data_IF_214791953354
#
_entry.id   IF_214791953354
#
_cell.length_a   1.000
_cell.length_b   1.000
_cell.length_c   1.000
_cell.angle_alpha   90.00
_cell.angle_beta   90.00
_cell.angle_gamma   90.00
#
_symmetry.space_group_name_H-M   'P 1'
#
loop_
_entity.id
_entity.type
_entity.pdbx_description
1 polymer ?
#
# COMPACT_ATOMS: atom_id res chain seq x y z
N UNK A 1 -21.06 17.84 4.85
CA UNK A 1 -19.53 17.95 5.13
C UNK A 1 -19.12 16.55 5.42
N UNK A 2 -18.34 15.81 5.12
CA UNK A 2 -18.14 14.05 5.00
C UNK A 2 -17.20 14.57 6.43
N UNK A 3 -17.81 13.65 7.43
CA UNK A 3 -17.34 13.47 8.80
C UNK A 3 -16.17 12.29 9.17
N UNK A 4 -15.71 12.94 10.24
CA UNK A 4 -13.89 11.77 10.54
C UNK A 4 -13.09 11.37 9.48
N UNK A 5 -12.67 9.98 9.27
CA UNK A 5 -12.58 9.13 8.31
C UNK A 5 -12.84 9.00 7.54
N UNK A 6 -14.47 9.48 6.84
CA UNK A 6 -14.98 9.29 5.68
C UNK A 6 -14.43 10.41 4.64
N UNK A 7 -13.54 11.30 5.03
CA UNK A 7 -12.65 11.98 4.51
C UNK A 7 -11.83 11.84 3.53
N UNK A 8 -11.24 10.56 4.02
CA UNK A 8 -10.27 9.82 3.27
C UNK A 8 -11.10 9.59 1.81
N UNK A 9 -12.24 8.03 1.59
CA UNK A 9 -11.94 7.71 0.85
C UNK A 9 -12.88 9.12 -0.09
N UNK A 10 -13.36 10.03 0.41
CA UNK A 10 -13.92 11.30 -0.10
C UNK A 10 -13.31 12.28 -1.24
N UNK A 11 -11.83 12.43 -0.15
CA UNK A 11 -10.65 13.14 -1.67
C UNK A 11 -10.27 12.44 -1.89
N UNK A 12 -10.12 11.32 -2.00
CA UNK A 12 -9.39 10.11 -3.13
C UNK A 12 -10.64 10.27 -4.11
N UNK A 13 -11.99 9.95 -3.88
CA UNK A 13 -12.74 10.18 -4.92
C UNK A 13 -12.75 11.66 -5.83
N UNK A 14 -12.96 12.53 -4.93
CA UNK A 14 -12.36 13.73 -5.76
C UNK A 14 -11.07 14.25 -6.89
N UNK A 15 -9.87 13.35 -6.13
CA UNK A 15 -8.97 13.58 -6.95
C UNK A 15 -8.72 12.46 -7.84
N UNK A 16 -9.72 11.54 -8.05
CA UNK A 16 -10.04 10.30 -8.97
C UNK A 16 -10.79 10.65 -10.28
N UNK A 17 -11.38 11.87 -9.74
CA UNK A 17 -13.06 12.35 -11.18
C UNK A 17 -11.80 13.45 -11.79
N UNK A 18 -10.76 14.66 -10.78
CA UNK A 18 -10.49 15.21 -11.43
C UNK A 18 -9.06 14.82 -12.33
N UNK A 19 -8.18 14.01 -11.43
CA UNK A 19 -7.11 12.65 -13.09
C UNK A 19 -8.15 12.21 -14.13
N UNK A 20 -8.99 11.89 -13.49
CA UNK A 20 -9.85 11.30 -14.69
C UNK A 20 -10.43 12.53 -16.13
N UNK A 21 -10.28 13.39 -15.31
CA UNK A 21 -10.49 14.33 -16.52
C UNK A 21 -9.82 15.01 -17.60
N UNK A 22 -8.31 14.94 -16.77
CA UNK A 22 -7.21 14.72 -18.22
C UNK A 22 -6.75 14.06 -18.94
N UNK A 23 -5.70 14.33 -19.88
CA UNK A 23 -5.75 13.65 -21.16
C UNK A 23 -4.90 12.29 -20.51
N UNK A 24 -5.19 11.50 -21.04
CA UNK A 24 -4.27 10.03 -20.73
C UNK A 24 -2.85 10.28 -19.98
N UNK A 25 -2.48 10.85 -20.97
CA UNK A 25 -0.81 11.53 -21.10
C UNK A 25 -0.20 12.22 -19.90
N UNK A 26 -1.38 13.29 -19.17
CA UNK A 26 -1.16 13.54 -18.26
C UNK A 26 -1.99 13.21 -16.86
N UNK A 27 -2.68 12.41 -16.72
CA UNK A 27 -3.31 11.51 -15.85
C UNK A 27 -2.23 10.59 -15.06
N UNK A 28 -2.02 11.14 -13.80
CA UNK A 28 -1.02 10.28 -12.60
C UNK A 28 -1.93 8.10 -12.97
N UNK A 29 -1.18 7.29 -13.08
CA UNK A 29 -1.34 6.21 -13.40
C UNK A 29 -1.26 5.59 -12.05
N UNK A 30 -0.75 6.28 -11.04
CA UNK A 30 -0.96 5.47 -9.29
C UNK A 30 -0.94 6.48 -8.50
N UNK A 31 -2.38 5.91 -7.42
CA UNK A 31 -1.90 7.18 -6.43
C UNK A 31 -1.42 6.33 -5.12
N UNK A 32 -0.87 6.53 -4.37
CA UNK A 32 0.07 6.42 -3.21
C UNK A 32 -1.27 6.42 -2.15
N UNK A 33 -1.71 6.20 -1.23
CA UNK A 33 -2.00 6.92 -0.66
C UNK A 33 -1.70 6.17 1.07
N UNK A 34 -1.29 7.15 1.57
CA UNK A 34 -0.64 6.73 2.94
C UNK A 34 -1.04 7.70 4.16
N UNK A 35 -1.27 7.19 5.59
CA UNK A 35 -2.18 7.81 6.69
C UNK A 35 -0.96 8.65 7.17
N UNK A 36 -1.40 9.82 7.83
CA UNK A 36 -0.79 10.56 8.24
C UNK A 36 0.30 10.55 9.63
N UNK A 37 0.21 9.38 10.03
CA UNK A 37 0.77 8.29 11.18
C UNK A 37 1.68 7.01 10.16
N UNK A 38 2.38 7.87 9.82
CA UNK A 38 3.18 6.81 8.46
C UNK A 38 4.66 7.54 8.49
N UNK A 39 5.87 7.26 8.67
CA UNK A 39 7.00 7.36 8.05
C UNK A 39 7.92 6.83 7.05
N UNK A 40 8.23 7.70 6.31
CA UNK A 40 9.48 6.71 5.69
C UNK A 40 10.44 6.51 6.08
N UNK A 41 10.95 5.24 5.93
CA UNK A 41 12.31 4.88 6.67
C UNK A 41 13.47 4.30 5.58
N UNK A 42 12.83 4.52 4.10
CA UNK A 42 13.99 4.12 3.45
C UNK A 42 14.08 5.06 1.58
N UNK A 43 14.38 5.70 1.73
CA UNK A 43 13.94 5.70 -0.13
C UNK A 43 14.34 4.97 -0.96
N UNK A 44 15.48 4.68 -1.22
CA UNK A 44 15.85 3.46 -2.01
C UNK A 44 14.97 2.23 -2.23
N UNK A 45 14.29 1.89 -1.32
CA UNK A 45 13.33 0.52 -1.49
C UNK A 45 12.76 0.27 -2.75
N UNK A 46 13.08 -0.78 -3.53
CA UNK A 46 12.08 -0.92 -4.78
C UNK A 46 10.72 -0.90 -4.61
N UNK A 47 9.75 -0.70 -5.30
CA UNK A 47 8.03 0.10 -5.35
C UNK A 47 7.90 -1.04 -5.39
N UNK A 48 6.71 -1.78 -4.67
CA UNK A 48 6.30 -3.07 -5.02
C UNK A 48 5.44 -2.99 -6.31
N UNK A 49 5.18 -2.21 -7.37
CA UNK A 49 4.90 -2.33 -8.11
C UNK A 49 5.71 -2.69 -9.52
N UNK A 50 5.50 -3.58 -10.00
CA UNK A 50 6.36 -4.46 -10.65
C UNK A 50 6.49 -3.37 -12.26
N UNK A 51 7.55 -3.08 -13.08
CA UNK A 51 7.48 -2.13 -14.27
C UNK A 51 6.34 -2.14 -15.28
N UNK A 52 6.23 -3.31 -15.63
CA UNK A 52 4.61 -3.53 -16.36
C UNK A 52 3.40 -3.34 -15.98
N UNK A 53 3.42 -3.00 -14.36
CA UNK A 53 2.67 -2.21 -14.36
C UNK A 53 2.44 -0.47 -14.21
N UNK A 54 3.52 -0.06 -14.60
CA UNK A 54 3.97 1.40 -14.43
C UNK A 54 4.12 1.82 -16.08
N UNK A 55 3.29 0.90 -16.43
CA UNK A 55 3.09 1.67 -18.02
C UNK A 55 2.48 1.20 -18.80
N UNK A 56 1.13 2.46 -19.05
CA UNK A 56 0.25 2.22 -20.23
C UNK A 56 1.13 1.83 -21.48
N UNK A 57 2.44 1.24 -21.45
CA UNK A 57 3.27 1.23 -22.75
C UNK A 57 2.62 -0.33 -23.56
N UNK A 58 1.50 0.00 -23.75
CA UNK A 58 0.67 -1.19 -25.28
C UNK A 58 0.32 -0.08 -26.23
N UNK A 59 1.55 0.82 -26.17
CA UNK A 59 2.35 1.38 -27.95
C UNK A 59 3.73 0.57 -28.15
N UNK A 60 2.67 0.14 -29.05
CA UNK A 60 3.67 -0.64 -30.08
C UNK A 60 4.60 -1.93 -30.27
N UNK A 61 5.27 -2.28 -28.97
CA UNK A 61 6.34 -2.98 -28.84
C UNK A 61 6.05 -4.62 -28.33
N UNK A 62 5.61 -5.35 -29.38
CA UNK A 62 5.59 -7.05 -28.96
C UNK A 62 4.46 -7.24 -28.93
N UNK A 63 3.42 -7.42 -29.75
CA UNK A 63 2.18 -8.33 -30.20
C UNK A 63 3.13 -9.60 -30.55
N UNK A 64 3.31 -9.84 -29.39
CA UNK A 64 3.67 -11.46 -29.69
C UNK A 64 2.31 -12.09 -30.21
N UNK A 65 2.41 -12.83 -31.43
CA UNK A 65 1.61 -13.84 -32.02
C UNK A 65 0.66 -14.73 -30.79
N UNK A 66 1.00 -14.61 -29.67
CA UNK A 66 0.03 -15.53 -28.18
C UNK A 66 0.21 -14.89 -26.95
N UNK A 67 -1.12 -14.45 -26.73
CA UNK A 67 -1.32 -13.80 -25.90
C UNK A 67 -2.23 -15.03 -25.40
N UNK A 68 -1.84 -16.53 -24.78
CA UNK A 68 -3.08 -17.58 -24.78
C UNK A 68 -4.18 -16.70 -23.48
N UNK A 69 -3.13 -15.78 -22.31
CA UNK A 69 -4.28 -15.07 -21.69
C UNK A 69 -3.68 -13.47 -21.45
N UNK A 70 -3.96 -12.36 -21.56
CA UNK A 70 -3.38 -11.20 -21.23
C UNK A 70 -3.15 -11.15 -19.59
N UNK A 71 -2.07 -11.14 -18.72
CA UNK A 71 -1.95 -10.73 -17.60
C UNK A 71 -3.52 -9.89 -16.63
N UNK A 72 -3.79 -10.42 -15.87
CA UNK A 72 -4.88 -9.93 -14.73
C UNK A 72 -4.33 -8.65 -14.45
N UNK A 73 -5.50 -7.84 -14.41
CA UNK A 73 -5.61 -6.22 -14.11
C UNK A 73 -5.95 -5.80 -12.80
N UNK A 74 -4.73 -5.52 -12.44
CA UNK A 74 -4.55 -4.75 -10.98
C UNK A 74 -4.64 -3.43 -10.74
N UNK A 75 -5.73 -2.79 -10.04
CA UNK A 75 -6.23 -1.51 -9.65
C UNK A 75 -5.95 -1.11 -8.49
N UNK A 76 -5.97 -2.26 -7.34
CA UNK A 76 -5.32 -1.65 -5.99
C UNK A 76 -4.50 -2.78 -5.51
N UNK A 77 -3.46 -2.58 -4.91
CA UNK A 77 -2.45 -3.02 -4.13
C UNK A 77 -3.00 -2.85 -2.86
N UNK A 78 -3.33 -4.13 -1.56
CA UNK A 78 -3.35 -3.79 -0.40
C UNK A 78 -2.66 -4.79 0.36
N UNK A 79 -2.78 -4.39 1.86
CA UNK A 79 -2.10 -4.62 2.47
C UNK A 79 -3.37 -5.56 3.65
N UNK A 80 -3.06 -7.18 4.16
CA UNK A 80 -4.05 -7.47 5.15
C UNK A 80 -3.25 -7.67 6.48
N UNK A 81 -3.58 -7.17 7.44
CA UNK A 81 -3.17 -7.43 8.93
C UNK A 81 -3.92 -8.92 9.66
N UNK A 82 -3.58 -9.24 10.73
CA UNK A 82 -4.82 -10.28 11.67
C UNK A 82 -5.85 -9.43 12.02
N UNK A 83 -6.29 -8.45 11.80
CA UNK A 83 -7.40 -7.75 11.78
C UNK A 83 -8.09 -7.55 10.26
N UNK A 84 -7.48 -7.78 8.94
CA UNK A 84 -8.23 -7.65 8.00
C UNK A 84 -7.89 -6.69 7.31
N UNK A 85 -8.24 -6.48 6.13
CA UNK A 85 -7.97 -5.14 5.35
C UNK A 85 -6.90 -3.92 6.40
N UNK A 86 -6.27 -3.45 6.34
CA UNK A 86 -5.35 -2.57 6.98
C UNK A 86 -5.07 -1.12 5.51
N UNK A 87 -6.20 -0.42 5.52
CA UNK A 87 -6.14 0.49 4.57
C UNK A 87 -5.37 2.45 4.48
N UNK A 88 -4.40 1.93 5.90
CA UNK A 88 -4.00 2.74 6.23
C UNK A 88 -2.48 3.32 4.80
N UNK A 89 -2.38 2.40 4.36
CA UNK A 89 -1.70 2.55 3.10
C UNK A 89 -1.98 1.52 2.22
N UNK A 90 -1.99 1.90 1.00
CA UNK A 90 -2.24 1.01 -0.53
C UNK A 90 -1.82 1.89 -1.71
N UNK A 91 -1.86 1.20 -2.68
CA UNK A 91 -1.92 1.62 -4.02
C UNK A 91 -2.67 1.57 -5.01
N UNK A 92 -3.56 2.49 -5.75
CA UNK A 92 -4.59 2.88 -6.33
C UNK A 92 -4.20 3.16 -7.76
N UNK A 93 -4.37 2.41 -8.87
CA UNK A 93 -4.79 2.70 -10.21
C UNK A 93 -6.07 3.79 -10.56
N UNK A 94 -5.74 4.89 -11.06
CA UNK A 94 -6.39 5.77 -11.46
C UNK A 94 -7.19 5.57 -12.95
N UNK A 95 -8.03 4.64 -12.34
CA UNK A 95 -9.20 4.65 -13.23
C UNK A 95 -10.66 4.61 -13.51
N UNK A 96 -11.78 4.14 -13.97
CA UNK A 96 -13.14 4.04 -13.57
C UNK A 96 -13.48 3.09 -12.48
N UNK A 97 -12.72 1.81 -12.74
CA UNK A 97 -13.22 1.30 -11.42
C UNK A 97 -12.59 1.18 -10.53
N UNK A 98 -11.53 2.80 -10.00
CA UNK A 98 -11.44 3.35 -8.96
C UNK A 98 -12.48 3.97 -8.36
N UNK A 99 -13.22 4.97 -9.18
CA UNK A 99 -14.20 5.78 -9.10
C UNK A 99 -15.39 5.35 -8.59
N UNK A 100 -15.16 4.12 -9.07
CA UNK A 100 -16.72 3.31 -8.68
C UNK A 100 -16.85 2.06 -7.15
N UNK A 101 -15.73 1.65 -6.91
CA UNK A 101 -15.15 1.32 -5.51
C UNK A 101 -15.31 2.22 -4.51
N UNK A 102 -14.57 3.74 -5.04
CA UNK A 102 -14.97 4.65 -4.07
C UNK A 102 -16.08 5.16 -3.69
N UNK A 103 -17.04 5.05 -4.71
CA UNK A 103 -18.44 5.78 -4.76
C UNK A 103 -19.32 5.27 -3.89
N UNK A 104 -19.15 3.04 -3.94
CA UNK A 104 -19.09 2.45 -3.51
C UNK A 104 -19.34 1.91 -1.69
N UNK A 105 -18.12 2.78 -1.43
CA UNK A 105 -17.40 2.29 -0.42
C UNK A 105 -18.01 4.13 0.44
N UNK A 106 -18.03 4.96 0.01
CA UNK A 106 -18.76 6.09 0.93
C UNK A 106 -20.57 5.97 0.55
N UNK A 107 -21.00 5.57 -0.29
CA UNK A 107 -22.37 4.62 0.20
C UNK A 107 -22.66 4.04 0.56
N UNK A 108 -21.68 2.85 1.44
CA UNK A 108 -21.95 1.73 1.73
C UNK A 108 -22.48 1.91 2.89
N UNK A 109 -22.53 2.88 3.93
CA UNK A 109 -22.97 2.87 5.72
C UNK A 109 -24.03 3.32 5.31
N UNK A 110 -24.98 3.93 3.96
CA UNK A 110 -26.25 4.44 3.89
C UNK A 110 -27.10 3.82 3.38
N UNK A 111 -26.78 2.72 2.44
CA UNK A 111 -27.45 1.14 2.23
C UNK A 111 -26.92 0.32 2.91
N UNK A 112 -26.39 -0.24 3.98
CA UNK A 112 -26.09 -1.09 4.94
C UNK A 112 -25.86 -0.42 6.42
N UNK A 113 -26.96 0.20 6.93
CA UNK A 113 -27.11 0.87 8.19
C UNK A 113 -27.01 0.08 9.61
N UNK A 114 -26.91 -1.38 8.87
CA UNK A 114 -26.99 -2.24 10.43
C UNK A 114 -25.90 -3.40 10.22
N UNK A 115 -25.10 -2.80 9.36
CA UNK A 115 -23.73 -3.77 9.50
C UNK A 115 -22.93 -2.71 10.33
N UNK A 116 -22.40 -3.74 10.98
CA UNK A 116 -21.50 -3.08 11.71
C UNK A 116 -19.75 -2.89 11.74
N UNK A 117 -19.53 -1.41 11.30
CA UNK A 117 -18.40 -0.95 11.02
C UNK A 117 -17.28 -0.67 11.90
N UNK A 118 -16.61 -2.31 12.15
CA UNK A 118 -15.62 -1.84 13.34
C UNK A 118 -14.59 -0.56 13.17
N UNK A 119 -14.06 -0.91 12.11
CA UNK A 119 -12.94 0.05 11.64
C UNK A 119 -13.38 0.76 10.61
N UNK A 120 -15.16 1.82 10.74
CA UNK A 120 -15.45 2.73 10.33
C UNK A 120 -15.35 2.57 8.91
N UNK A 121 -15.00 3.31 7.70
CA UNK A 121 -14.53 3.63 6.41
C UNK A 121 -13.32 2.24 5.81
N UNK A 122 -12.41 1.57 7.04
CA UNK A 122 -11.56 0.26 6.45
C UNK A 122 -12.81 -0.82 6.33
N UNK A 123 -13.44 -0.93 7.39
CA UNK A 123 -14.66 -2.26 7.35
C UNK A 123 -15.48 -1.53 5.85
N UNK A 124 -16.07 -0.94 5.58
CA UNK A 124 -16.88 -0.52 4.22
C UNK A 124 -15.72 -1.01 3.46
N UNK A 125 -15.03 -0.65 3.07
CA UNK A 125 -13.75 -0.76 2.00
C UNK A 125 -13.71 -2.30 2.06
N UNK A 126 -13.04 -2.89 3.34
CA UNK A 126 -12.90 -4.56 3.03
C UNK A 126 -14.35 -5.70 2.33
N UNK A 127 -15.52 -4.87 2.80
CA UNK A 127 -16.65 -5.52 2.30
C UNK A 127 -16.66 -5.16 1.21
N UNK A 128 -16.77 -3.98 0.90
CA UNK A 128 -16.91 -4.29 -0.80
C UNK A 128 -16.17 -4.69 -1.49
N UNK A 129 -14.42 -4.53 -1.43
CA UNK A 129 -13.56 -5.25 -2.26
C UNK A 129 -13.97 -6.94 -1.99
N UNK A 130 -15.03 -7.33 -1.31
CA UNK A 130 -15.23 -8.56 -1.29
C UNK A 130 -16.34 -8.94 -2.15
N UNK A 131 -16.76 -7.99 -2.87
CA UNK A 131 -18.17 -8.02 -4.26
C UNK A 131 -17.09 -8.70 -4.89
N UNK A 132 -17.98 -9.34 -5.75
CA UNK A 132 -17.67 -10.46 -6.80
C UNK A 132 -17.21 -8.86 -8.54
N UNK A 133 -17.83 -7.65 -8.12
CA UNK A 133 -18.24 -6.61 -9.06
C UNK A 133 -16.50 -5.93 -9.09
N UNK A 134 -15.55 -5.95 -7.68
CA UNK A 134 -14.32 -5.30 -7.85
C UNK A 134 -13.22 -6.29 -7.19
N UNK A 135 -13.33 -7.11 -6.90
CA UNK A 135 -12.44 -8.69 -5.83
C UNK A 135 -11.64 -8.96 -6.80
N UNK A 136 -11.57 -8.97 -8.38
CA UNK A 136 -10.82 -9.26 -9.24
C UNK A 136 -9.86 -8.70 -9.54
N UNK A 137 -9.93 -7.37 -9.43
CA UNK A 137 -9.01 -5.87 -9.68
C UNK A 137 -7.86 -6.06 -8.68
N UNK A 138 -8.26 -6.63 -7.10
CA UNK A 138 -7.41 -6.17 -5.88
C UNK A 138 -6.46 -6.96 -6.10
N UNK A 139 -5.36 -6.90 -5.55
CA UNK A 139 -4.06 -7.79 -5.02
C UNK A 139 -3.24 -7.34 -3.56
N UNK A 140 -3.89 -8.21 -3.03
CA UNK A 140 -3.34 -8.97 -1.60
C UNK A 140 -1.72 -9.04 -1.44
N UNK A 141 -1.00 -8.27 -0.88
CA UNK A 141 0.47 -8.19 -0.67
C UNK A 141 0.99 -8.52 0.90
N UNK A 142 1.86 -8.94 0.93
CA UNK A 142 2.54 -9.11 2.20
C UNK A 142 2.72 -7.82 3.35
N UNK A 143 2.31 -7.10 3.94
CA UNK A 143 2.24 -6.16 5.21
C UNK A 143 3.42 -5.73 4.98
N UNK A 144 4.77 -6.19 5.34
CA UNK A 144 5.83 -5.57 4.95
C UNK A 144 6.15 -4.77 4.06
N UNK A 145 6.02 -4.71 2.45
CA UNK A 145 6.36 -4.31 1.34
C UNK A 145 5.91 -2.76 1.66
N UNK A 146 5.04 -2.21 2.33
CA UNK A 146 5.02 -0.91 2.87
C UNK A 146 3.75 -0.59 3.58
N UNK A 147 3.46 -1.68 4.56
CA UNK A 147 2.51 -1.36 6.12
C UNK A 147 2.99 -1.70 6.94
N UNK A 148 4.37 -2.17 7.63
CA UNK A 148 4.84 -2.44 8.37
C UNK A 148 4.71 -1.33 9.94
N UNK A 149 4.53 -2.57 10.83
CA UNK A 149 4.69 -1.47 12.27
C UNK A 149 5.59 -1.49 13.17
N UNK A 150 5.49 -0.34 14.00
CA UNK A 150 6.57 -0.54 15.12
C UNK A 150 6.73 -1.78 15.98
N UNK A 151 7.73 -1.81 16.07
CA UNK A 151 8.57 -2.76 17.24
C UNK A 151 9.10 -2.39 18.01
N UNK A 152 8.86 -1.65 19.75
CA UNK A 152 9.08 -1.08 21.26
C UNK A 152 9.80 0.35 20.26
N UNK A 153 10.70 1.41 20.72
CA UNK A 153 11.05 2.67 20.61
C UNK A 153 11.52 2.63 19.04
N UNK A 154 12.43 3.89 19.41
CA UNK A 154 13.31 3.84 17.98
C UNK A 154 14.38 3.77 18.51
N UNK A 155 15.13 3.89 19.48
CA UNK A 155 16.59 2.96 20.21
C UNK A 155 16.25 1.36 19.63
N UNK A 156 15.47 0.75 19.55
CA UNK A 156 15.13 -0.71 20.05
C UNK A 156 15.48 -0.82 18.16
N UNK A 157 14.72 0.35 17.20
CA UNK A 157 14.91 0.00 15.58
C UNK A 157 16.94 -0.07 15.26
N UNK A 158 17.34 0.91 15.63
CA UNK A 158 18.74 1.13 15.47
C UNK A 158 19.77 0.26 16.52
N UNK A 159 19.21 0.37 17.81
CA UNK A 159 19.96 -0.80 18.39
C UNK A 159 20.09 -2.28 17.93
N UNK A 160 19.35 -2.64 17.43
CA UNK A 160 19.27 -4.08 16.90
C UNK A 160 19.79 -4.24 16.02
N UNK A 161 21.71 -4.93 16.80
CA UNK A 161 22.40 -6.00 16.05
C UNK A 161 22.13 -7.30 15.45
N UNK A 162 20.82 -7.89 15.96
CA UNK A 162 20.52 -9.13 15.18
C UNK A 162 20.57 -9.17 13.55
N UNK A 163 21.74 -9.65 12.99
CA UNK A 163 22.07 -10.05 11.69
C UNK A 163 21.44 -10.93 11.09
N UNK A 164 19.87 -11.90 11.64
CA UNK A 164 19.10 -13.11 11.55
C UNK A 164 17.73 -12.93 12.10
N UNK A 165 17.29 -11.69 11.50
CA UNK A 165 15.24 -11.66 12.12
C UNK A 165 14.36 -13.12 11.77
N UNK A 166 15.12 -14.20 11.80
CA UNK A 166 14.34 -15.48 11.83
C UNK A 166 13.58 -15.85 12.95
N UNK A 167 12.48 -15.29 13.06
CA UNK A 167 11.55 -15.68 13.79
C UNK A 167 10.33 -14.35 14.43
N UNK A 168 11.23 -13.92 13.46
CA UNK A 168 10.23 -12.30 13.80
C UNK A 168 9.24 -11.85 13.24
N UNK A 169 8.06 -11.17 13.56
CA UNK A 169 6.68 -11.11 12.76
C UNK A 169 6.99 -10.40 11.39
N UNK A 170 6.80 -11.20 10.72
CA UNK A 170 7.06 -10.41 9.25
C UNK A 170 5.95 -9.02 9.41
N UNK A 171 5.13 -8.76 10.09
CA UNK A 171 4.16 -7.42 10.14
C UNK A 171 5.15 -6.24 10.91
N UNK A 172 6.67 -6.69 11.07
CA UNK A 172 7.23 -5.70 12.01
C UNK A 172 8.18 -5.32 11.05
N UNK A 173 8.75 -3.36 11.39
CA UNK A 173 8.97 -2.86 10.57
C UNK A 173 10.92 -3.54 10.92
N UNK A 174 11.18 -3.46 9.61
CA UNK A 174 13.20 -3.70 9.47
C UNK A 174 13.85 -2.78 8.88
N UNK A 175 15.02 -2.54 8.93
CA UNK A 175 16.02 -1.55 8.24
C UNK A 175 16.07 -2.04 6.85
N UNK A 176 15.57 -1.62 5.83
CA UNK A 176 15.51 -1.72 4.81
C UNK A 176 14.28 -2.05 3.89
N UNK A 177 12.95 -1.56 4.70
CA UNK A 177 11.76 -1.14 4.97
C UNK A 177 11.51 0.02 3.92
N UNK A 178 10.16 0.15 3.10
CA UNK A 178 10.23 1.29 2.86
C UNK A 178 9.66 2.50 3.74
N UNK A 179 8.49 1.86 4.61
CA UNK A 179 7.45 2.71 5.57
C UNK A 179 7.25 2.07 6.72
N UNK A 180 6.41 2.58 7.69
CA UNK A 180 6.45 2.12 8.98
C UNK A 180 5.01 3.18 9.16
N UNK A 181 3.94 2.25 10.16
CA UNK A 181 2.94 2.74 9.86
C UNK A 181 2.54 2.61 11.79
N UNK A 182 2.44 3.40 12.31
CA UNK A 182 1.85 3.95 13.95
C UNK A 182 0.07 3.75 13.99
N UNK A 183 -0.13 2.38 13.36
CA UNK A 183 -1.53 2.31 13.53
C UNK A 183 -2.12 1.73 14.65
N UNK A 184 -2.81 2.35 15.65
CA UNK A 184 -3.26 1.91 16.84
C UNK A 184 -2.07 2.33 17.73
N UNK A 185 -1.18 3.19 17.41
CA UNK A 185 -0.14 3.20 18.72
C UNK A 185 -0.51 4.14 19.74
N UNK A 186 -0.75 4.06 20.77
CA UNK A 186 -1.38 4.95 21.79
C UNK A 186 -0.70 6.18 22.42
N UNK A 187 0.99 6.48 21.99
CA UNK A 187 1.29 7.62 22.08
C UNK A 187 2.28 7.97 20.80
N UNK A 188 1.21 7.85 19.72
CA UNK A 188 1.44 8.09 18.51
C UNK A 188 2.35 9.52 17.50
N UNK A 189 2.25 10.34 18.36
CA UNK A 189 3.10 11.68 18.74
C UNK A 189 3.63 11.60 19.39
N UNK A 190 4.27 11.33 20.46
CA UNK A 190 5.56 11.12 20.89
C UNK A 190 6.49 9.82 20.37
N UNK A 191 5.78 8.94 19.87
CA UNK A 191 6.70 7.98 19.13
C UNK A 191 7.15 8.52 17.56
N UNK A 192 6.44 9.18 16.88
CA UNK A 192 6.44 9.58 15.52
C UNK A 192 7.31 10.20 15.89
N UNK A 193 7.55 11.87 16.66
CA UNK A 193 8.82 12.52 16.78
C UNK A 193 10.11 11.74 17.55
N UNK A 194 10.13 10.89 17.91
CA UNK A 194 11.29 10.07 18.48
C UNK A 194 11.99 9.18 17.30
N UNK A 195 10.96 8.70 16.20
CA UNK A 195 11.46 7.89 15.35
C UNK A 195 12.15 8.68 14.57
N UNK A 196 11.17 9.95 13.87
CA UNK A 196 11.53 11.08 13.25
C UNK A 196 13.36 11.77 13.50
N UNK A 197 13.39 12.14 15.13
CA UNK A 197 14.39 12.37 15.39
C UNK A 197 15.61 11.53 15.27
N UNK A 198 14.95 10.09 15.20
CA UNK A 198 16.61 9.05 14.86
C UNK A 198 16.80 8.98 13.43
N UNK A 199 15.58 8.92 12.80
CA UNK A 199 15.83 9.03 11.10
C UNK A 199 16.93 10.23 10.35
N UNK A 200 16.54 11.36 10.71
CA UNK A 200 17.52 12.52 11.22
C UNK A 200 18.82 12.14 11.28
N UNK A 201 18.81 11.57 12.30
CA UNK A 201 20.45 11.30 12.61
C UNK A 201 21.06 9.84 11.92
N UNK A 202 20.17 9.10 11.29
CA UNK A 202 20.88 7.28 11.16
C UNK A 202 21.35 7.43 9.63
N UNK A 203 22.53 6.80 9.12
CA UNK A 203 22.96 6.88 8.28
C UNK A 203 21.80 5.85 7.02
N UNK A 204 22.33 6.17 6.20
CA UNK A 204 22.11 4.87 4.77
C UNK A 204 22.36 3.94 5.50
N UNK A 205 21.17 2.99 5.38
CA UNK A 205 21.55 1.76 6.15
C UNK A 205 22.04 0.58 4.67
N UNK A 206 21.62 1.08 3.33
CA UNK A 206 22.38 1.02 2.56
C UNK A 206 23.85 0.73 1.95
N UNK A 207 24.47 1.68 2.50
CA UNK A 207 25.87 2.51 2.04
C UNK A 207 26.46 1.78 3.13
N UNK A 208 26.11 1.21 4.69
CA UNK A 208 26.09 0.95 6.08
C UNK A 208 26.41 -0.87 5.71
N UNK A 209 25.87 -1.32 5.18
CA UNK A 209 25.38 -2.96 4.84
C UNK A 209 24.67 -2.99 6.51
N UNK A 210 23.79 -2.61 6.41
CA UNK A 210 23.25 -2.56 8.04
C UNK A 210 21.28 -2.99 7.30
N UNK A 211 21.85 -3.51 6.22
CA UNK A 211 19.74 -3.63 5.92
C UNK A 211 19.56 -5.45 6.92
N UNK A 212 18.43 -5.10 6.99
CA UNK A 212 18.08 -6.58 7.24
C UNK A 212 16.54 -7.29 6.57
N UNK A 213 16.29 -6.18 6.02
CA UNK A 213 15.21 -6.30 4.76
C UNK A 213 15.17 -6.37 3.83
N UNK A 214 15.45 -6.62 2.48
CA UNK A 214 15.56 -6.54 0.82
C UNK A 214 14.05 -7.09 0.30
N UNK A 215 13.46 -6.87 0.11
CA UNK A 215 11.79 -6.78 -0.56
C UNK A 215 12.28 -7.47 -2.18
N UNK A 216 13.05 -6.72 -2.89
CA UNK A 216 13.49 -6.67 -4.17
C UNK A 216 13.27 -8.02 -4.79
N UNK A 217 13.59 -8.97 -4.54
CA UNK A 217 13.47 -10.72 -4.77
C UNK A 217 12.29 -10.75 -4.86
N UNK A 218 11.66 -11.11 -3.51
CA UNK A 218 10.34 -10.98 -2.68
C UNK A 218 9.48 -10.90 -3.62
N UNK A 219 9.28 -9.63 -4.34
CA UNK A 219 8.62 -8.85 -5.18
C UNK A 219 8.39 -9.28 -6.40
N UNK A 220 10.00 -9.68 -7.17
CA UNK A 220 9.96 -9.74 -8.14
C UNK A 220 9.74 -11.31 -8.25
N UNK A 221 9.64 -12.16 -7.59
CA UNK A 221 8.92 -13.71 -7.70
C UNK A 221 7.59 -13.79 -7.33
N UNK A 222 6.72 -12.90 -6.75
CA UNK A 222 5.70 -12.89 -6.42
C UNK A 222 4.86 -12.28 -7.43
N UNK A 223 5.18 -11.69 -8.46
CA UNK A 223 4.77 -10.50 -9.39
C UNK A 223 5.32 -11.73 -10.63
N UNK A 224 6.53 -12.38 -10.75
CA UNK A 224 6.67 -13.27 -11.66
C UNK A 224 5.49 -14.63 -11.73
N UNK A 225 5.78 -15.09 -10.41
CA UNK A 225 4.27 -16.05 -10.36
C UNK A 225 2.94 -16.30 -10.93
N UNK A 226 2.65 -14.69 -10.82
CA UNK A 226 1.74 -14.47 -11.20
C UNK A 226 1.15 -13.39 -12.74
N UNK A 227 2.52 -13.93 -13.45
CA UNK A 227 2.76 -13.90 -15.16
C UNK A 227 2.82 -12.27 -15.48
N UNK A 228 3.49 -11.53 -14.89
CA UNK A 228 3.59 -10.14 -14.58
C UNK A 228 4.98 -9.47 -15.44
N UNK A 229 6.17 -10.54 -15.04
CA UNK A 229 7.21 -10.50 -15.36
C UNK A 229 7.42 -11.32 -16.28
N UNK A 230 7.71 -11.28 -17.66
CA UNK A 230 8.37 -12.68 -18.35
C UNK A 230 9.84 -11.49 -18.81
#
# INVERSE_FOLDING_TARGET
MIDNLWNKPAFILDLLLREMIKPDKERLEWLVWVDRDTLILDHISSTPLPRRLRRNEQSNEQQSDNPIHPPPEVNLLAANDPNGLNNGIFLLRVSHWAIEVFTAILAYRHYNPNVELKFTEQSAMELVLQDQRFSNKVQFVPQHWFNPFPRGNASNFVSNNETNPEGWDELVARRGDWLIHFAGHSHKDEAINEWADMLDGMEDVWETDRVLRNVDGEVRQFWEEKGFMR
#
